data_IF_430422689638
#
_entry.id   IF_430422689638
#
_cell.length_a   1.000
_cell.length_b   1.000
_cell.length_c   1.000
_cell.angle_alpha   90.00
_cell.angle_beta   90.00
_cell.angle_gamma   90.00
#
_symmetry.space_group_name_H-M   'P 1'
#
loop_
_entity.id
_entity.type
_entity.pdbx_description
1 polymer ?
#
# COMPACT_ATOMS: atom_id res chain seq x y z
N UNK A 1 -3.52 -22.71 21.29
CA UNK A 1 -3.34 -22.14 19.75
C UNK A 1 -2.49 -20.98 19.91
N UNK A 2 -1.68 -20.73 19.64
CA UNK A 2 -0.28 -19.49 20.03
C UNK A 2 -0.80 -19.35 18.22
N UNK A 3 -1.47 -17.96 18.01
CA UNK A 3 -2.01 -17.37 16.39
C UNK A 3 -0.53 -17.19 15.68
N UNK A 4 -0.07 -17.90 14.77
CA UNK A 4 1.37 -17.26 14.48
C UNK A 4 1.47 -15.60 14.17
N UNK A 5 2.59 -14.86 14.65
CA UNK A 5 2.65 -13.70 14.88
C UNK A 5 2.36 -13.12 13.38
N UNK A 6 1.72 -12.79 12.85
CA UNK A 6 1.32 -12.41 11.63
C UNK A 6 0.50 -10.75 11.86
N UNK A 7 1.99 -10.08 12.96
CA UNK A 7 1.91 -9.00 13.11
C UNK A 7 2.61 -7.84 12.23
N UNK A 8 2.23 -8.11 10.95
CA UNK A 8 2.35 -7.39 10.06
C UNK A 8 1.17 -6.00 9.96
N UNK A 9 1.07 -5.61 10.66
CA UNK A 9 0.20 -4.29 10.98
C UNK A 9 -0.32 -3.80 9.84
N UNK A 10 -1.06 -4.09 9.17
CA UNK A 10 -1.70 -3.35 7.97
C UNK A 10 -1.66 -2.07 8.18
N UNK A 11 -1.96 -1.34 9.12
CA UNK A 11 -1.52 0.05 8.66
C UNK A 11 -0.14 0.68 8.71
N UNK A 12 0.77 -0.31 9.45
CA UNK A 12 2.08 0.38 9.20
C UNK A 12 2.76 -0.15 7.84
N UNK A 13 1.38 -1.40 6.84
CA UNK A 13 1.97 -1.39 5.49
C UNK A 13 1.62 -0.44 4.83
N UNK A 14 0.53 0.07 5.42
CA UNK A 14 0.16 1.01 4.49
C UNK A 14 0.76 2.46 4.79
N UNK A 15 1.42 2.65 5.54
CA UNK A 15 2.25 3.63 5.93
C UNK A 15 3.70 3.75 5.13
N UNK A 16 3.90 2.09 4.69
CA UNK A 16 5.30 2.12 4.27
C UNK A 16 5.30 2.40 2.66
N UNK A 17 3.88 2.40 2.24
CA UNK A 17 3.35 1.98 0.51
C UNK A 17 4.01 2.91 -0.42
N UNK A 18 4.09 4.32 0.17
CA UNK A 18 3.81 5.73 -1.00
C UNK A 18 5.77 5.57 -1.08
N UNK A 19 6.13 5.31 0.18
CA UNK A 19 7.70 5.22 0.24
C UNK A 19 8.18 3.78 -0.60
N UNK A 20 7.72 2.96 -1.05
CA UNK A 20 7.53 2.17 -1.82
C UNK A 20 7.04 2.21 -3.11
N UNK A 21 6.99 3.29 -3.44
CA UNK A 21 6.06 3.33 -4.72
C UNK A 21 5.05 3.13 -5.24
N UNK A 22 4.22 2.71 -4.23
CA UNK A 22 3.13 1.52 -4.08
C UNK A 22 1.38 2.67 -4.29
N UNK A 23 1.21 2.43 -4.83
CA UNK A 23 -0.23 3.63 -5.15
C UNK A 23 -1.20 2.90 -3.87
N UNK A 24 -1.78 3.39 -3.50
CA UNK A 24 -3.34 3.44 -2.40
C UNK A 24 -4.41 2.03 -2.98
N UNK A 25 -4.82 2.17 -4.76
CA UNK A 25 -4.98 1.09 -5.23
C UNK A 25 -4.45 0.00 -5.29
N UNK A 26 -2.89 -0.47 -5.12
CA UNK A 26 -2.49 -1.50 -4.86
C UNK A 26 -2.72 -2.13 -3.56
N UNK A 27 -3.45 -1.85 -2.73
CA UNK A 27 -4.10 -2.58 -1.57
C UNK A 27 -4.29 -3.73 -1.40
N UNK A 28 -3.32 -4.92 -1.02
CA UNK A 28 -3.50 -6.24 -1.32
C UNK A 28 -4.94 -6.71 -0.81
N UNK A 29 -5.73 -5.82 0.23
CA UNK A 29 -6.69 -6.80 0.99
C UNK A 29 -7.91 -6.40 0.58
N UNK A 30 -8.86 -7.12 0.52
CA UNK A 30 -10.22 -7.01 -0.39
C UNK A 30 -11.14 -6.25 0.40
N UNK A 31 -11.98 -5.67 -0.63
CA UNK A 31 -13.03 -4.19 -0.45
C UNK A 31 -13.54 -5.46 1.44
N UNK A 32 -14.20 -3.85 1.91
CA UNK A 32 -14.63 -4.27 3.49
C UNK A 32 -14.48 -5.16 4.09
N UNK A 33 -12.81 -5.40 4.13
CA UNK A 33 -12.07 -5.88 5.41
C UNK A 33 -11.66 -4.77 5.86
N UNK A 34 -11.31 -5.39 7.25
CA UNK A 34 -10.60 -4.48 8.32
C UNK A 34 -9.45 -3.96 8.30
N UNK A 35 -8.49 -5.16 7.48
CA UNK A 35 -7.19 -5.11 6.97
C UNK A 35 -6.95 -3.81 6.04
N UNK A 36 -7.57 -4.10 5.38
CA UNK A 36 -8.37 -2.60 3.64
C UNK A 36 -7.88 -1.13 4.74
N UNK A 37 -9.13 -1.42 5.54
CA UNK A 37 -9.16 0.20 6.04
C UNK A 37 -8.30 0.78 6.99
N UNK A 38 -7.29 -0.72 7.79
CA UNK A 38 -6.15 -0.17 8.53
C UNK A 38 -5.14 0.05 7.42
N UNK A 39 -4.86 -0.01 6.35
CA UNK A 39 -3.99 -0.31 5.18
C UNK A 39 -4.25 1.35 4.90
N UNK A 40 -5.10 1.43 4.63
CA UNK A 40 -5.13 2.82 3.70
C UNK A 40 -5.56 3.82 4.67
N UNK A 41 -5.80 3.63 5.79
CA UNK A 41 -5.28 4.78 6.82
C UNK A 41 -4.11 4.81 7.12
N UNK A 42 -3.00 3.70 7.34
CA UNK A 42 -2.26 4.00 7.12
C UNK A 42 -1.16 5.04 6.06
N UNK A 43 -1.44 4.58 4.96
CA UNK A 43 -1.64 5.09 3.59
C UNK A 43 -1.94 6.56 3.70
N UNK A 44 -3.20 7.24 4.18
CA UNK A 44 -3.54 8.70 3.91
C UNK A 44 -2.41 8.91 5.42
N UNK A 45 -2.16 8.68 6.41
CA UNK A 45 -1.21 8.85 7.59
C UNK A 45 0.35 9.32 6.61
N UNK A 46 0.90 8.47 6.12
CA UNK A 46 2.08 8.39 5.32
C UNK A 46 2.18 9.68 4.16
N UNK A 47 0.87 9.82 3.98
CA UNK A 47 0.47 11.07 2.48
C UNK A 47 0.31 12.47 3.91
N UNK A 48 -0.31 12.47 4.27
CA UNK A 48 -0.23 13.59 5.57
C UNK A 48 1.02 14.03 6.55
N UNK A 49 1.86 12.75 6.10
CA UNK A 49 3.08 12.80 6.92
C UNK A 49 4.39 13.57 6.05
N UNK A 50 3.61 13.86 4.52
CA UNK A 50 4.50 14.63 3.29
C UNK A 50 5.45 12.98 2.35
N UNK A 51 4.76 11.86 2.56
CA UNK A 51 5.54 10.90 1.53
C UNK A 51 4.75 11.47 0.43
N UNK A 52 5.49 10.95 -0.93
CA UNK A 52 4.45 11.55 -2.44
C UNK A 52 3.66 10.30 -2.23
N UNK A 53 2.31 10.57 -2.93
CA UNK A 53 1.31 9.35 -3.16
C UNK A 53 1.28 9.14 -4.72
N UNK A 54 1.96 7.96 -5.02
CA UNK A 54 1.80 7.44 -6.20
C UNK A 54 0.35 7.30 -6.51
N UNK A 55 -0.01 8.24 -7.42
CA UNK A 55 -1.26 8.34 -8.19
C UNK A 55 -1.20 7.54 -9.55
N UNK A 56 -1.03 6.48 -9.86
CA UNK A 56 -0.74 5.82 -11.31
C UNK A 56 -0.48 4.12 -10.80
N UNK A 57 -1.21 3.51 -11.16
CA UNK A 57 -1.98 2.20 -10.62
C UNK A 57 -0.76 1.26 -11.08
N UNK A 58 -0.24 0.16 -10.44
CA UNK A 58 0.86 -0.50 -10.29
C UNK A 58 1.53 -0.50 -11.90
N UNK A 59 2.40 -0.37 -12.01
CA UNK A 59 3.34 0.38 -13.30
C UNK A 59 3.50 -1.26 -14.56
N UNK A 60 2.67 -1.34 -14.96
CA UNK A 60 2.11 -2.75 -15.89
C UNK A 60 3.32 -2.38 -16.84
N UNK A 61 4.55 -3.44 -16.64
CA UNK A 61 5.66 -3.34 -17.59
C UNK A 61 6.28 -2.42 -17.59
N UNK A 62 7.71 -2.66 -18.15
CA UNK A 62 8.70 -1.65 -18.86
C UNK A 62 8.36 -1.52 -19.99
N UNK A 63 7.99 -0.35 -20.75
CA UNK A 63 8.01 0.18 -22.06
C UNK A 63 9.41 0.02 -22.43
N UNK A 64 10.16 -0.88 -22.68
CA UNK A 64 11.01 -1.32 -23.65
C UNK A 64 11.22 -1.23 -24.94
N UNK A 65 12.14 -1.23 -25.99
CA UNK A 65 12.10 0.02 -27.37
C UNK A 65 11.41 -0.52 -28.46
N UNK A 66 10.78 0.35 -29.00
CA UNK A 66 10.80 -0.16 -30.40
C UNK A 66 9.53 1.67 -31.05
N UNK A 67 10.36 2.32 -31.98
CA UNK A 67 11.44 2.03 -32.88
C UNK A 67 11.96 3.43 -33.03
#
# INVERSE_FOLDING_TARGET
>A
MESPPNDLDARALGKAAPGKGLAREACPYAEGTEARVLWLSGYDEAVSAGADPVTGGIAKHPAGPER
#
